data_IF_099238173996
#
_entry.id   IF_099238173996
#
_cell.length_a   1.000
_cell.length_b   1.000
_cell.length_c   1.000
_cell.angle_alpha   90.00
_cell.angle_beta   90.00
_cell.angle_gamma   90.00
#
_symmetry.space_group_name_H-M   'P 1'
#
loop_
_entity.id
_entity.type
_entity.pdbx_description
1 polymer ?
#
# COMPACT_ATOMS: atom_id res chain seq x y z
N UNK A 1 9.11 -2.18 12.45
CA UNK A 1 10.61 -2.27 12.21
C UNK A 1 11.52 -1.16 12.74
N UNK A 2 10.68 -0.15 12.65
CA UNK A 2 11.55 1.43 12.85
C UNK A 2 12.08 1.57 14.43
N UNK A 3 10.96 0.69 15.28
CA UNK A 3 11.49 0.70 16.70
C UNK A 3 12.62 -0.79 17.03
N UNK A 4 13.35 -1.67 15.96
CA UNK A 4 14.38 -2.21 15.97
C UNK A 4 15.64 -1.60 15.73
N UNK A 5 15.71 -0.35 14.40
CA UNK A 5 16.50 0.07 13.68
C UNK A 5 16.90 1.91 14.31
N UNK A 6 15.81 2.26 15.23
CA UNK A 6 16.23 3.41 15.68
C UNK A 6 15.89 4.47 14.96
N UNK A 7 16.28 4.40 13.66
CA UNK A 7 15.99 5.91 12.80
C UNK A 7 15.69 5.04 11.32
N UNK A 8 14.73 5.90 10.20
CA UNK A 8 14.83 6.12 9.14
C UNK A 8 16.54 5.65 8.34
N UNK A 9 17.26 6.65 8.26
CA UNK A 9 18.27 6.43 8.14
C UNK A 9 19.16 5.43 8.61
N UNK A 10 19.17 4.26 9.36
CA UNK A 10 19.09 3.24 9.73
C UNK A 10 18.96 2.12 9.21
N UNK A 11 17.35 2.23 9.28
CA UNK A 11 16.75 1.88 7.97
C UNK A 11 17.36 1.40 6.41
N UNK A 12 17.79 2.56 5.96
CA UNK A 12 17.96 3.15 4.96
C UNK A 12 19.55 2.03 4.71
N UNK A 13 19.99 2.49 5.42
CA UNK A 13 21.40 1.74 5.53
C UNK A 13 21.46 0.33 5.36
N UNK A 14 20.53 -0.24 6.55
CA UNK A 14 20.80 -1.37 6.73
C UNK A 14 19.96 -2.17 5.17
N UNK A 15 19.32 -1.43 4.36
CA UNK A 15 18.64 -1.69 3.64
C UNK A 15 19.65 -1.93 1.87
N UNK A 16 20.66 -0.84 2.11
CA UNK A 16 21.79 -0.71 0.87
C UNK A 16 22.62 -2.16 1.34
N UNK A 17 22.60 -2.61 2.37
CA UNK A 17 23.98 -4.16 2.12
C UNK A 17 23.06 -4.55 1.27
N UNK A 18 22.02 -4.55 0.83
CA UNK A 18 21.55 -5.85 -0.10
C UNK A 18 21.78 -5.49 -1.21
N UNK A 19 22.44 -3.74 -1.46
CA UNK A 19 22.84 -3.82 -2.78
C UNK A 19 24.30 -3.94 -2.91
N UNK A 20 25.01 -3.43 -1.96
CA UNK A 20 26.10 -3.53 -1.52
C UNK A 20 26.97 -5.22 -1.60
N UNK A 21 25.53 -5.99 -1.62
CA UNK A 21 25.99 -7.29 -1.36
C UNK A 21 26.25 -7.95 -3.03
N UNK A 22 25.57 -6.99 -4.12
CA UNK A 22 25.40 -8.03 -5.55
C UNK A 22 26.82 -7.56 -5.73
N UNK A 23 27.39 -8.40 -6.96
CA UNK A 23 28.51 -9.00 -7.27
C UNK A 23 29.20 -7.43 -8.36
N UNK A 24 30.06 -6.57 -8.62
CA UNK A 24 30.33 -5.68 -9.52
C UNK A 24 29.70 -5.81 -11.13
N UNK A 25 29.07 -6.82 -11.69
CA UNK A 25 28.09 -6.88 -12.96
C UNK A 25 27.20 -7.41 -12.57
N UNK A 26 26.29 -7.26 -11.05
CA UNK A 26 25.01 -7.13 -10.98
C UNK A 26 24.42 -6.06 -10.86
N UNK A 27 22.99 -6.53 -10.77
CA UNK A 27 21.93 -5.11 -11.34
C UNK A 27 20.97 -4.62 -10.00
N UNK A 28 21.09 -3.53 -10.08
CA UNK A 28 20.62 -2.99 -8.47
C UNK A 28 19.42 -2.10 -8.88
N UNK A 29 18.27 -2.41 -8.87
CA UNK A 29 17.03 -1.88 -9.21
C UNK A 29 16.39 -0.86 -7.53
N UNK A 30 16.17 0.31 -7.72
CA UNK A 30 15.69 1.58 -7.27
C UNK A 30 14.78 2.54 -7.26
N UNK A 31 14.05 2.30 -6.45
CA UNK A 31 12.43 3.50 -6.27
C UNK A 31 13.15 4.70 -6.41
N UNK A 32 12.76 5.42 -7.49
CA UNK A 32 13.44 6.75 -7.43
C UNK A 32 12.91 7.74 -6.60
N UNK A 33 11.47 7.75 -6.26
CA UNK A 33 10.55 8.06 -5.45
C UNK A 33 10.69 8.25 -3.98
N UNK A 34 11.42 7.65 -3.25
CA UNK A 34 11.63 7.85 -2.05
C UNK A 34 13.07 8.33 -2.33
N UNK A 35 12.80 9.22 -1.28
CA UNK A 35 14.74 10.02 -1.25
C UNK A 35 15.49 9.62 -0.79
N UNK A 36 15.40 8.25 -0.11
CA UNK A 36 16.92 7.82 0.61
C UNK A 36 16.85 6.78 -0.11
N UNK A 37 16.46 5.76 -1.23
CA UNK A 37 16.37 5.08 -2.23
C UNK A 37 17.23 6.02 -3.24
N UNK A 38 16.81 7.36 -3.42
CA UNK A 38 17.41 7.58 -4.87
C UNK A 38 18.78 8.22 -4.09
N UNK A 39 18.40 8.48 -2.98
CA UNK A 39 20.36 8.85 -2.38
C UNK A 39 21.28 7.33 -2.17
N UNK A 40 20.91 6.29 -1.87
CA UNK A 40 21.75 4.84 -2.70
C UNK A 40 21.90 4.58 -4.28
N UNK A 41 20.99 4.94 -4.87
CA UNK A 41 21.08 5.03 -6.56
C UNK A 41 22.25 6.22 -6.99
N UNK A 42 22.45 7.05 -6.55
CA UNK A 42 23.40 7.98 -6.64
C UNK A 42 24.85 7.76 -6.22
N UNK A 43 25.02 6.71 -5.12
CA UNK A 43 26.13 6.38 -4.96
C UNK A 43 26.82 5.47 -6.13
N UNK A 44 26.09 4.96 -6.96
CA UNK A 44 26.44 4.50 -8.26
C UNK A 44 27.47 3.26 -8.21
N UNK A 45 26.66 2.41 -6.94
CA UNK A 45 27.05 0.82 -6.85
C UNK A 45 25.39 0.04 -7.35
N UNK A 46 25.80 -1.29 -7.97
CA UNK A 46 26.30 -1.55 -9.09
C UNK A 46 26.77 -1.00 -9.84
N UNK A 47 27.37 -0.89 -11.02
CA UNK A 47 27.51 -0.15 -12.35
C UNK A 47 26.45 -0.20 -12.99
N UNK A 48 25.64 -1.58 -13.41
CA UNK A 48 24.15 -1.83 -13.41
C UNK A 48 23.71 -1.21 -12.72
N UNK A 49 22.73 0.12 -13.01
CA UNK A 49 21.31 0.65 -11.42
C UNK A 49 20.25 0.75 -12.93
N UNK A 50 19.15 0.27 -12.36
CA UNK A 50 17.41 0.44 -13.14
C UNK A 50 16.87 1.48 -12.08
N UNK A 51 16.40 2.90 -12.39
CA UNK A 51 15.77 3.23 -11.64
C UNK A 51 14.03 3.43 -12.07
N UNK A 52 13.08 3.45 -11.36
CA UNK A 52 12.11 3.13 -11.29
C UNK A 52 11.15 4.29 -11.05
N UNK A 53 10.17 5.40 -11.79
CA UNK A 53 9.01 5.79 -10.89
C UNK A 53 7.67 6.27 -10.81
N UNK A 54 6.71 6.45 -10.45
CA UNK A 54 5.33 6.46 -10.51
C UNK A 54 4.79 8.35 -10.54
N UNK A 55 6.09 8.85 -10.05
CA UNK A 55 5.65 10.46 -9.91
C UNK A 55 6.63 11.25 -11.16
N UNK A 56 7.14 11.10 -11.65
CA UNK A 56 8.20 11.66 -12.63
C UNK A 56 7.13 11.11 -14.43
N UNK A 57 7.09 12.50 -15.02
CA UNK A 57 7.01 12.63 -16.53
C UNK A 57 8.07 11.55 -17.00
N UNK A 58 7.91 11.15 -18.05
CA UNK A 58 8.77 10.57 -19.16
C UNK A 58 9.81 11.27 -19.51
N UNK A 59 9.66 12.52 -19.59
CA UNK A 59 11.04 13.29 -20.41
C UNK A 59 12.06 13.97 -18.59
N UNK A 60 11.26 14.15 -17.49
CA UNK A 60 11.93 14.11 -16.26
C UNK A 60 12.80 12.85 -15.95
N UNK A 61 12.27 11.49 -16.40
CA UNK A 61 12.86 10.60 -15.91
C UNK A 61 13.78 10.39 -16.61
N UNK A 62 14.16 10.71 -17.95
CA UNK A 62 14.86 10.39 -19.10
C UNK A 62 16.35 11.39 -18.95
N UNK A 63 15.91 12.98 -18.03
CA UNK A 63 16.66 13.30 -17.85
C UNK A 63 17.56 13.67 -16.64
N UNK A 64 16.82 12.55 -15.66
CA UNK A 64 17.39 11.92 -14.26
C UNK A 64 18.10 10.42 -14.56
N UNK A 65 18.40 10.17 -15.75
CA UNK A 65 18.56 8.26 -15.33
C UNK A 65 17.47 7.41 -15.35
N UNK A 66 15.82 7.70 -15.14
CA UNK A 66 15.18 6.83 -14.27
C UNK A 66 14.33 6.47 -15.86
N UNK A 67 14.53 4.98 -15.61
CA UNK A 67 13.84 4.37 -16.87
C UNK A 67 12.81 3.73 -17.51
N UNK A 68 12.17 3.09 -16.23
CA UNK A 68 10.88 2.46 -16.45
C UNK A 68 9.98 3.92 -15.66
N UNK A 69 9.04 4.39 -16.43
CA UNK A 69 8.08 5.48 -15.63
C UNK A 69 6.36 4.83 -15.82
N UNK A 70 5.40 5.26 -14.26
CA UNK A 70 4.09 4.67 -14.75
C UNK A 70 3.39 6.30 -15.19
N UNK A 71 2.37 5.94 -16.41
CA UNK A 71 1.41 6.99 -16.32
C UNK A 71 -0.01 6.96 -17.04
N UNK A 72 -0.35 7.74 -16.74
CA UNK A 72 -2.19 7.78 -16.53
C UNK A 72 -2.89 6.67 -15.72
N UNK A 73 -2.40 6.68 -14.50
CA UNK A 73 -2.24 5.69 -13.53
C UNK A 73 -4.11 5.90 -13.11
N UNK A 74 -4.76 5.08 -12.94
CA UNK A 74 -5.97 4.76 -12.48
C UNK A 74 -6.43 3.78 -12.09
N UNK A 75 -6.97 4.13 -10.69
CA UNK A 75 -7.24 2.49 -9.85
C UNK A 75 -9.54 2.92 -9.99
N UNK A 76 -9.49 1.40 -10.21
CA UNK A 76 -10.74 1.28 -9.86
C UNK A 76 -10.94 0.08 -9.22
N UNK A 77 -12.44 -0.69 -9.03
CA UNK A 77 -13.04 -1.38 -8.32
C UNK A 77 -12.24 -3.16 -9.31
N UNK A 78 -12.21 -3.12 -10.45
CA UNK A 78 -11.69 -3.69 -11.38
C UNK A 78 -10.39 -3.63 -11.23
N UNK A 79 -9.53 -2.90 -10.33
CA UNK A 79 -8.13 -2.76 -10.48
C UNK A 79 -7.32 -2.05 -10.79
N UNK A 80 -6.19 -1.48 -11.02
CA UNK A 80 -5.46 -0.43 -11.60
C UNK A 80 -4.93 -0.65 -13.33
N UNK A 81 -5.37 0.56 -14.00
CA UNK A 81 -4.99 0.71 -15.48
C UNK A 81 -4.10 1.92 -15.48
N UNK A 82 -3.13 1.41 -16.08
CA UNK A 82 -1.64 2.61 -16.58
C UNK A 82 -0.90 2.21 -17.74
N UNK A 83 0.02 2.84 -18.20
CA UNK A 83 0.74 2.59 -18.72
C UNK A 83 1.98 2.63 -18.24
N UNK A 84 3.44 1.87 -18.76
CA UNK A 84 4.49 1.66 -18.72
C UNK A 84 5.20 2.11 -19.57
N UNK A 85 6.09 3.41 -19.71
CA UNK A 85 7.04 3.62 -20.34
C UNK A 85 8.43 3.45 -20.41
N UNK A 86 9.13 2.70 -21.19
CA UNK A 86 10.83 3.10 -20.99
C UNK A 86 11.19 3.69 -21.51
N UNK A 87 12.25 4.39 -20.94
CA UNK A 87 12.81 5.54 -21.40
C UNK A 87 13.83 5.50 -22.26
N UNK A 88 14.63 4.21 -22.22
CA UNK A 88 15.75 4.32 -22.92
C UNK A 88 15.58 3.83 -24.31
N UNK A 89 13.86 2.72 -24.60
CA UNK A 89 13.71 2.51 -25.68
C UNK A 89 12.71 3.35 -26.71
N UNK A 90 12.26 4.31 -25.83
CA UNK A 90 10.66 4.87 -25.59
C UNK A 90 9.76 3.97 -26.36
N UNK A 91 9.73 2.22 -25.53
CA UNK A 91 8.49 1.81 -25.99
C UNK A 91 7.46 2.40 -24.65
N UNK A 92 6.14 1.72 -25.30
CA UNK A 92 5.24 1.95 -23.96
C UNK A 92 4.23 0.76 -24.36
N UNK A 93 3.90 0.34 -23.24
CA UNK A 93 2.28 -1.00 -23.22
C UNK A 93 1.61 -0.56 -21.77
N UNK A 94 0.52 -0.97 -22.20
CA UNK A 94 -0.54 -0.71 -21.39
C UNK A 94 -0.88 -1.66 -20.36
N UNK A 95 -0.97 -1.11 -18.62
CA UNK A 95 -0.82 -2.16 -18.14
C UNK A 95 -2.50 -1.98 -17.82
N UNK A 96 -3.34 -3.53 -17.61
CA UNK A 96 -4.34 -3.94 -16.75
C UNK A 96 -4.00 -4.77 -15.70
N UNK A 97 -4.48 -4.98 -14.59
CA UNK A 97 -4.17 -5.82 -13.27
C UNK A 97 -5.00 -5.39 -12.53
N UNK A 98 -5.63 -6.85 -12.16
CA UNK A 98 -7.04 -6.96 -10.85
C UNK A 98 -6.20 -6.73 -9.32
N UNK A 99 -5.03 -6.64 -9.19
CA UNK A 99 -4.34 -5.34 -8.28
C UNK A 99 -5.24 -4.39 -7.98
N UNK A 100 -5.37 -4.14 -6.60
CA UNK A 100 -5.97 -3.06 -5.92
C UNK A 100 -4.78 -2.42 -5.77
N UNK A 101 -4.79 -1.14 -4.63
CA UNK A 101 -3.69 -0.28 -4.10
C UNK A 101 -2.45 0.61 -5.26
N UNK A 102 -2.62 1.77 -5.38
CA UNK A 102 -2.21 2.81 -6.30
C UNK A 102 -0.29 2.38 -5.89
N UNK A 103 -0.07 1.83 -4.69
CA UNK A 103 1.16 1.54 -4.56
C UNK A 103 1.78 0.19 -5.29
N UNK A 104 0.82 -0.57 -5.34
CA UNK A 104 0.98 -2.17 -6.51
C UNK A 104 2.07 -1.55 -7.95
N UNK A 105 1.74 -0.49 -8.13
CA UNK A 105 2.15 0.49 -9.80
C UNK A 105 3.78 0.70 -9.18
N UNK A 106 3.95 1.02 -8.09
CA UNK A 106 5.50 1.02 -8.10
C UNK A 106 6.23 -0.01 -8.01
N UNK A 107 5.48 -1.52 -7.07
CA UNK A 107 5.92 -2.87 -7.13
C UNK A 107 5.74 -3.62 -8.42
N UNK A 108 5.22 -3.38 -9.30
CA UNK A 108 5.00 -3.89 -10.75
C UNK A 108 6.32 -3.27 -11.82
N UNK A 109 6.53 -1.94 -11.67
CA UNK A 109 7.40 -1.02 -12.13
C UNK A 109 8.99 -1.77 -11.79
N UNK A 110 9.23 -1.97 -10.52
CA UNK A 110 10.14 -2.53 -9.71
C UNK A 110 10.27 -4.25 -10.08
N UNK A 111 9.39 -4.74 -10.45
CA UNK A 111 9.04 -5.86 -11.30
C UNK A 111 9.66 -6.10 -12.41
N UNK A 112 9.05 -5.42 -13.24
CA UNK A 112 9.23 -4.73 -14.91
C UNK A 112 10.36 -4.33 -14.59
N UNK A 113 11.17 -3.52 -14.28
CA UNK A 113 12.45 -3.69 -14.38
C UNK A 113 13.60 -4.65 -14.52
N UNK A 114 13.16 -5.57 -13.29
CA UNK A 114 13.80 -6.83 -13.18
C UNK A 114 13.53 -7.75 -14.57
N UNK A 115 12.48 -8.12 -15.04
CA UNK A 115 11.98 -8.67 -16.02
C UNK A 115 12.36 -8.16 -17.05
N UNK A 116 12.74 -7.35 -17.37
CA UNK A 116 13.00 -6.44 -18.74
C UNK A 116 14.86 -6.35 -18.78
N UNK A 117 15.37 -6.60 -18.03
CA UNK A 117 16.50 -6.97 -17.56
C UNK A 117 17.03 -8.36 -17.77
N UNK A 118 15.91 -8.75 -17.63
CA UNK A 118 16.29 -10.87 -17.76
C UNK A 118 15.40 -10.92 -19.09
N UNK A 119 15.61 -10.32 -19.94
CA UNK A 119 15.29 -10.35 -21.36
C UNK A 119 13.34 -10.57 -21.55
N UNK A 120 13.03 -10.73 -21.14
CA UNK A 120 10.88 -10.79 -21.25
C UNK A 120 11.20 -9.03 -21.76
N UNK A 121 9.96 -9.53 -22.98
CA UNK A 121 9.40 -7.80 -23.44
C UNK A 121 7.88 -7.24 -22.55
N UNK A 122 8.33 -6.09 -23.13
CA UNK A 122 7.79 -5.22 -22.24
C UNK A 122 6.10 -5.91 -22.52
N UNK A 123 6.23 -5.78 -23.37
CA UNK A 123 4.12 -6.27 -23.91
C UNK A 123 4.07 -7.88 -23.15
N UNK A 124 5.13 -8.65 -23.23
CA UNK A 124 5.11 -10.34 -22.25
C UNK A 124 4.79 -9.64 -20.45
N UNK A 125 4.96 -8.22 -19.95
CA UNK A 125 4.83 -7.96 -18.70
C UNK A 125 3.29 -7.78 -18.78
N UNK A 126 3.14 -6.55 -19.60
CA UNK A 126 1.96 -6.38 -19.52
C UNK A 126 1.19 -7.37 -19.68
N UNK A 127 0.80 -8.35 -20.84
CA UNK A 127 0.16 -9.29 -21.12
C UNK A 127 0.01 -10.16 -19.62
N UNK A 128 1.08 -10.88 -18.91
CA UNK A 128 1.17 -11.46 -17.61
C UNK A 128 0.52 -10.70 -16.18
N UNK A 129 1.06 -9.23 -16.35
CA UNK A 129 -0.03 -8.54 -15.31
C UNK A 129 -1.74 -8.84 -15.35
N UNK A 130 -2.50 -8.40 -16.23
CA UNK A 130 -3.64 -9.16 -16.45
C UNK A 130 -4.54 -10.06 -15.33
N UNK A 131 -3.30 -11.35 -15.06
CA UNK A 131 -3.49 -12.50 -14.69
C UNK A 131 -3.23 -12.82 -12.94
N UNK A 132 -2.44 -11.12 -12.82
CA UNK A 132 -1.67 -11.60 -11.40
C UNK A 132 -2.85 -11.51 -9.95
N UNK A 133 -1.99 -11.99 -9.18
CA UNK A 133 -3.57 -12.12 -8.19
C UNK A 133 -3.15 -11.15 -6.85
N UNK A 134 -3.38 -10.89 -5.78
CA UNK A 134 -3.33 -10.57 -4.89
C UNK A 134 -2.62 -11.48 -3.99
N UNK A 135 -1.57 -11.21 -3.23
CA UNK A 135 -0.77 -11.62 -2.09
C UNK A 135 -1.71 -11.83 -1.14
N UNK A 136 -1.68 -13.04 -0.61
CA UNK A 136 -2.91 -13.07 0.59
C UNK A 136 -2.42 -11.96 2.12
N UNK A 137 -3.58 -11.59 2.34
CA UNK A 137 -3.80 -10.50 2.81
C UNK A 137 -3.15 -9.26 2.53
N UNK A 138 -3.53 -9.13 1.37
CA UNK A 138 -3.14 -7.75 0.53
C UNK A 138 -4.11 -7.37 -0.31
N UNK A 139 -5.10 -6.72 0.14
CA UNK A 139 -6.18 -5.84 -0.20
C UNK A 139 -7.04 -7.36 -1.26
N UNK A 140 -7.13 -8.02 -0.57
CA UNK A 140 -8.00 -9.46 -1.30
C UNK A 140 -9.59 -9.07 -0.95
N UNK A 141 -9.95 -8.90 -2.05
CA UNK A 141 -11.54 -8.45 -2.61
C UNK A 141 -12.75 -10.07 -2.62
N UNK A 142 -13.39 -9.74 -1.52
CA UNK A 142 -14.58 -11.17 -1.69
C UNK A 142 -15.96 -10.58 -1.50
N UNK A 143 -16.75 -11.24 -1.97
CA UNK A 143 -18.46 -10.59 -1.83
C UNK A 143 -18.85 -11.76 -0.93
N UNK A 144 -19.65 -11.57 0.42
CA UNK A 144 -20.44 -12.39 0.96
C UNK A 144 -21.43 -12.91 -0.01
N UNK A 145 -22.38 -14.22 0.46
CA UNK A 145 -23.42 -14.50 -0.11
C UNK A 145 -24.85 -13.36 0.72
N UNK A 146 -24.55 -12.62 1.43
CA UNK A 146 -25.31 -11.03 1.64
C UNK A 146 -25.48 -10.40 0.79
N UNK A 147 -24.18 -10.41 0.00
CA UNK A 147 -23.46 -9.05 -1.10
C UNK A 147 -22.79 -7.74 -0.41
N UNK A 148 -22.12 -8.40 1.00
CA UNK A 148 -21.60 -7.48 1.41
C UNK A 148 -19.98 -7.53 0.46
N UNK A 149 -19.40 -6.28 0.39
CA UNK A 149 -18.10 -6.27 -0.18
C UNK A 149 -16.93 -6.35 1.56
N UNK A 150 -15.92 -7.42 1.38
CA UNK A 150 -14.61 -7.57 2.04
C UNK A 150 -13.50 -7.13 1.77
N UNK A 151 -12.69 -6.35 2.25
CA UNK A 151 -11.18 -6.39 2.04
C UNK A 151 -10.72 -6.71 2.65
N UNK A 152 -9.90 -7.89 2.79
CA UNK A 152 -8.87 -8.13 3.35
C UNK A 152 -7.36 -7.34 3.10
N UNK A 153 -7.12 -6.48 4.21
CA UNK A 153 -5.43 -5.79 4.28
C UNK A 153 -5.02 -6.11 5.37
N UNK A 154 -5.39 -6.80 6.32
CA UNK A 154 -4.61 -7.67 7.38
C UNK A 154 -3.17 -7.51 7.86
N UNK A 155 -2.48 -7.71 6.88
CA UNK A 155 -0.59 -7.47 6.64
C UNK A 155 -0.06 -6.09 6.83
N UNK A 156 -1.41 -5.05 6.12
CA UNK A 156 -0.04 -3.79 5.88
C UNK A 156 0.23 -3.21 7.45
N UNK A 157 1.24 -3.10 7.53
CA UNK A 157 1.74 -2.13 8.74
C UNK A 157 2.45 -0.90 8.65
N UNK A 158 2.40 -0.51 7.07
CA UNK A 158 3.19 0.95 6.62
C UNK A 158 2.00 2.11 6.21
N UNK A 159 2.73 3.62 6.48
CA UNK A 159 1.63 4.16 6.17
C UNK A 159 0.84 4.11 4.88
N UNK A 160 2.12 4.09 4.22
CA UNK A 160 1.64 3.74 2.26
C UNK A 160 0.84 2.94 1.71
N UNK A 161 0.97 1.31 2.43
CA UNK A 161 -0.12 0.69 2.47
C UNK A 161 -1.06 0.60 3.01
N UNK A 162 -1.94 1.52 4.06
CA UNK A 162 -2.48 1.59 5.27
C UNK A 162 -3.61 3.09 3.98
N UNK A 163 -2.88 3.90 4.11
CA UNK A 163 -2.98 5.20 2.92
C UNK A 163 -3.75 4.35 1.67
N UNK A 164 -3.32 3.71 1.18
CA UNK A 164 -3.63 2.63 -0.03
C UNK A 164 -4.71 2.11 0.02
N UNK A 165 -5.02 1.10 1.16
CA UNK A 165 -6.33 0.35 1.21
C UNK A 165 -7.53 1.48 1.83
N UNK A 166 -7.58 2.77 2.34
CA UNK A 166 -8.34 3.69 2.71
C UNK A 166 -8.91 4.04 1.22
N UNK A 167 -7.88 4.66 0.52
CA UNK A 167 -8.58 5.06 -0.87
C UNK A 167 -9.47 3.85 -1.19
N UNK A 168 -8.66 2.56 -1.80
CA UNK A 168 -9.64 1.49 -1.74
C UNK A 168 -11.06 1.49 -1.29
N UNK A 169 -11.06 1.86 0.09
CA UNK A 169 -12.37 1.38 0.69
C UNK A 169 -13.07 2.74 0.07
N UNK A 170 -12.63 3.43 0.02
CA UNK A 170 -13.11 5.14 -0.98
C UNK A 170 -13.84 4.99 -2.42
N UNK A 171 -13.22 3.68 -2.87
CA UNK A 171 -13.75 3.87 -4.15
C UNK A 171 -15.48 2.84 -4.51
N UNK A 172 -15.76 2.07 -2.86
CA UNK A 172 -16.78 2.04 -2.84
C UNK A 172 -17.75 3.00 -2.48
N UNK A 173 -18.63 3.81 -3.32
CA UNK A 173 -19.38 4.98 -3.82
C UNK A 173 -20.79 4.47 -3.42
N UNK A 174 -21.17 3.42 -3.07
CA UNK A 174 -22.73 2.94 -2.92
C UNK A 174 -22.40 2.32 -0.85
N UNK A 175 -23.45 2.56 -0.05
CA UNK A 175 -23.99 1.71 0.90
C UNK A 175 -22.74 2.23 2.06
N UNK A 176 -22.39 1.08 2.96
CA UNK A 176 -21.73 1.75 4.07
C UNK A 176 -20.32 1.19 3.72
N UNK A 177 -19.16 1.80 4.28
CA UNK A 177 -17.70 1.73 4.36
C UNK A 177 -17.20 1.86 6.07
N UNK A 178 -17.15 0.11 5.88
CA UNK A 178 -16.74 0.10 7.55
C UNK A 178 -15.03 0.32 7.56
N UNK A 179 -14.42 0.21 8.23
CA UNK A 179 -13.28 0.20 8.72
C UNK A 179 -13.11 -0.59 9.98
N UNK A 180 -12.14 -1.72 10.03
CA UNK A 180 -11.99 -2.55 10.79
C UNK A 180 -10.54 -2.38 11.28
N UNK A 181 -9.77 -1.80 12.72
CA UNK A 181 -8.18 -1.52 12.67
C UNK A 181 -8.00 -1.93 13.90
N UNK A 182 -7.06 -2.42 14.65
CA UNK A 182 -5.95 -2.42 15.43
C UNK A 182 -4.90 -1.52 15.66
N UNK A 183 -4.88 -0.61 14.61
CA UNK A 183 -3.71 0.28 14.45
C UNK A 183 -2.59 -0.48 13.97
N UNK A 184 -1.92 0.63 13.54
CA UNK A 184 -0.02 0.51 13.17
C UNK A 184 0.78 -0.13 14.43
N UNK A 185 1.37 -1.18 14.42
CA UNK A 185 3.01 -1.74 15.22
C UNK A 185 3.79 -1.97 14.86
N UNK A 186 4.64 -1.69 15.80
CA UNK A 186 6.35 -2.08 15.56
C UNK A 186 6.97 -0.31 15.15
N UNK A 187 6.25 1.04 15.03
CA UNK A 187 6.56 1.85 14.49
C UNK A 187 7.78 3.13 15.50
N UNK A 188 7.67 2.62 16.75
CA UNK A 188 8.87 2.86 17.67
C UNK A 188 7.97 4.38 18.16
N UNK A 189 8.71 5.62 18.42
CA UNK A 189 8.44 7.24 18.43
C UNK A 189 7.15 7.59 17.68
N UNK A 190 7.62 6.85 16.18
CA UNK A 190 6.29 7.36 15.30
C UNK A 190 5.03 6.90 15.18
N UNK A 191 4.88 5.69 16.43
CA UNK A 191 3.35 5.20 16.60
C UNK A 191 2.67 6.24 16.88
N UNK A 192 2.42 7.35 17.78
CA UNK A 192 1.23 8.17 18.05
C UNK A 192 1.06 9.08 17.18
N UNK A 193 1.75 9.56 16.03
CA UNK A 193 1.67 10.25 14.82
C UNK A 193 1.19 10.00 13.81
N UNK A 194 1.68 8.54 13.07
CA UNK A 194 0.79 7.96 12.39
C UNK A 194 -0.32 7.10 12.23
N UNK A 195 -0.55 6.79 13.27
CA UNK A 195 -1.66 6.47 13.64
C UNK A 195 -2.88 7.69 14.05
N UNK A 196 -2.32 8.31 14.50
CA UNK A 196 -3.09 9.75 14.16
C UNK A 196 -3.45 10.20 13.11
N UNK A 197 -2.77 10.26 12.44
CA UNK A 197 -2.70 10.50 10.86
C UNK A 197 -3.87 9.13 9.91
N UNK A 198 -3.50 7.70 10.45
CA UNK A 198 -4.87 6.72 9.63
C UNK A 198 -5.89 7.66 10.25
N UNK A 199 -6.04 7.91 11.53
CA UNK A 199 -7.84 8.42 12.05
C UNK A 199 -7.53 9.28 10.73
N UNK A 200 -7.12 10.54 11.29
CA UNK A 200 -7.25 11.35 10.46
C UNK A 200 -7.92 11.17 9.16
N UNK A 201 -6.97 10.71 8.39
CA UNK A 201 -7.37 9.83 6.93
C UNK A 201 -8.40 8.80 6.76
N UNK A 202 -8.62 8.00 7.59
CA UNK A 202 -9.94 7.11 7.77
C UNK A 202 -10.78 8.08 7.92
N UNK A 203 -10.91 9.19 8.37
CA UNK A 203 -12.18 10.24 8.43
C UNK A 203 -12.71 10.29 7.12
N UNK A 204 -11.79 10.66 6.11
CA UNK A 204 -11.81 10.74 4.41
C UNK A 204 -12.97 9.62 3.73
N UNK A 205 -13.08 8.55 4.27
CA UNK A 205 -13.04 7.18 3.57
C UNK A 205 -14.07 6.26 4.01
N UNK A 206 -13.81 6.42 5.87
CA UNK A 206 -14.86 5.46 6.18
C UNK A 206 -15.95 6.43 6.76
N UNK A 207 -17.38 5.30 6.25
CA UNK A 207 -18.74 6.26 6.91
C UNK A 207 -18.53 5.49 8.50
N UNK A 208 -18.38 4.35 8.50
CA UNK A 208 -17.78 3.80 10.28
C UNK A 208 -16.78 2.83 10.34
N UNK A 209 -16.51 3.47 11.94
CA UNK A 209 -14.87 2.93 11.97
C UNK A 209 -15.42 1.98 13.37
N UNK A 210 -14.18 0.45 13.63
CA UNK A 210 -14.44 -0.07 14.71
C UNK A 210 -12.95 -0.57 15.13
N UNK A 211 -12.44 0.44 15.51
CA UNK A 211 -11.37 -0.16 16.64
C UNK A 211 -11.09 -1.06 17.39
N UNK A 212 -10.27 -2.24 17.45
CA UNK A 212 -9.97 -3.34 17.88
C UNK A 212 -8.78 -2.94 19.32
N UNK A 213 -9.07 -3.35 20.54
CA UNK A 213 -8.15 -3.15 21.55
C UNK A 213 -8.16 -1.21 21.50
N UNK A 214 -8.55 -1.21 22.94
CA UNK A 214 -9.18 0.18 23.51
C UNK A 214 -7.44 1.35 23.72
N UNK A 215 -6.39 0.16 23.95
CA UNK A 215 -5.31 1.18 24.62
C UNK A 215 -4.55 1.82 23.45
N UNK A 216 -4.08 0.70 22.30
CA UNK A 216 -2.80 1.20 21.58
C UNK A 216 -4.26 2.11 19.94
N UNK A 217 -5.12 2.06 20.17
CA UNK A 217 -6.22 2.76 19.12
C UNK A 217 -6.59 3.84 19.75
N UNK A 218 -6.00 4.34 20.63
CA UNK A 218 -5.94 5.85 21.47
C UNK A 218 -5.87 7.05 20.05
N UNK A 219 -4.64 7.00 19.92
CA UNK A 219 -4.18 7.58 18.84
C UNK A 219 -5.20 7.94 17.01
N UNK A 220 -5.31 6.94 16.84
CA UNK A 220 -6.61 6.64 15.90
C UNK A 220 -7.97 7.30 16.33
N UNK A 221 -8.55 6.83 17.56
CA UNK A 221 -9.43 7.99 17.89
C UNK A 221 -9.13 9.51 17.98
N UNK A 222 -8.19 9.26 18.02
CA UNK A 222 -8.13 11.51 18.64
C UNK A 222 -7.71 12.05 16.82
N UNK A 223 -7.56 11.37 16.48
CA UNK A 223 -7.26 11.16 14.74
C UNK A 223 -8.68 11.55 14.00
N UNK A 224 -9.51 10.53 14.60
CA UNK A 224 -11.09 10.62 14.26
C UNK A 224 -11.99 11.78 14.51
N UNK A 225 -11.55 12.05 15.99
CA UNK A 225 -11.78 12.90 16.39
C UNK A 225 -11.79 14.36 16.03
N UNK A 226 -10.08 14.93 15.64
CA UNK A 226 -9.67 15.73 15.56
C UNK A 226 -10.33 16.21 13.67
N UNK A 227 -10.65 15.13 13.33
CA UNK A 227 -10.93 15.58 11.77
C UNK A 227 -12.73 15.49 11.94
N UNK A 228 -13.27 15.28 12.93
CA UNK A 228 -14.61 15.70 13.95
C UNK A 228 -15.69 14.64 12.74
N UNK A 229 -14.82 13.22 13.02
CA UNK A 229 -15.45 11.75 12.74
C UNK A 229 -16.56 11.61 13.85
N UNK A 230 -18.02 11.50 13.36
CA UNK A 230 -19.07 11.44 14.12
C UNK A 230 -18.85 9.83 15.04
N UNK A 231 -19.05 10.56 16.51
CA UNK A 231 -18.59 9.27 17.87
C UNK A 231 -19.60 8.21 17.51
N UNK A 232 -20.80 8.64 17.07
CA UNK A 232 -22.11 7.36 16.57
C UNK A 232 -22.17 6.83 15.81
N UNK A 233 -20.85 6.50 15.05
CA UNK A 233 -20.45 5.71 13.84
C UNK A 233 -19.47 5.54 14.41
N UNK A 234 -18.06 5.42 15.87
CA UNK A 234 -17.08 5.04 15.78
C UNK A 234 -17.62 3.90 16.83
N UNK A 235 -17.14 2.81 17.01
CA UNK A 235 -16.77 1.74 18.21
C UNK A 235 -15.56 1.03 18.31
N UNK A 236 -15.74 1.34 19.71
CA UNK A 236 -14.32 -0.08 20.41
C UNK A 236 -14.87 -0.65 21.18
N UNK A 237 -13.90 -1.71 20.08
CA UNK A 237 -14.16 -3.21 20.87
C UNK A 237 -13.24 -4.08 21.16
N UNK A 238 -12.72 -4.84 21.93
CA UNK A 238 -11.70 -5.48 22.37
C UNK A 238 -11.51 -6.86 21.73
N UNK A 239 -12.17 -7.52 20.59
CA UNK A 239 -11.77 -8.40 20.01
C UNK A 239 -12.37 -8.40 18.31
N UNK A 240 -11.99 -9.11 17.57
CA UNK A 240 -11.68 -9.48 16.38
C UNK A 240 -12.96 -9.91 16.23
N UNK A 241 -14.09 -11.06 16.76
CA UNK A 241 -14.81 -11.51 16.98
C UNK A 241 -15.92 -10.75 17.66
N UNK A 242 -15.50 -9.63 18.10
CA UNK A 242 -16.67 -8.61 18.38
C UNK A 242 -16.76 -7.88 17.36
N UNK A 243 -15.81 -7.11 16.48
CA UNK A 243 -15.92 -6.64 15.43
C UNK A 243 -16.62 -6.77 14.09
N UNK A 244 -16.48 -8.62 14.08
CA UNK A 244 -17.17 -9.52 13.57
C UNK A 244 -18.89 -9.57 13.43
N UNK A 245 -19.18 -9.59 14.57
CA UNK A 245 -20.53 -10.03 15.17
C UNK A 245 -21.06 -8.50 14.90
N UNK A 246 -20.91 -7.25 15.15
CA UNK A 246 -20.94 -5.95 14.94
C UNK A 246 -21.42 -5.81 13.46
N UNK A 247 -20.74 -5.75 12.53
CA UNK A 247 -21.05 -5.59 10.94
C UNK A 247 -21.52 -6.89 10.72
N UNK A 248 -22.05 -7.94 10.77
CA UNK A 248 -23.05 -8.45 10.44
C UNK A 248 -24.30 -8.49 10.55
N UNK A 249 -24.56 -7.88 12.08
CA UNK A 249 -25.74 -6.99 12.26
C UNK A 249 -26.56 -6.29 11.58
N UNK A 250 -24.89 -5.14 11.47
CA UNK A 250 -25.36 -3.73 10.58
C UNK A 250 -24.95 -3.52 9.23
N UNK A 251 -24.42 -4.38 8.66
CA UNK A 251 -24.11 -4.20 7.17
C UNK A 251 -25.02 -4.81 6.52
N UNK A 252 -25.34 -4.47 5.05
CA UNK A 252 -26.50 -5.00 4.20
C UNK A 252 -25.66 -5.06 2.68
N UNK A 253 -26.69 -5.42 1.81
CA UNK A 253 -26.09 -6.40 0.65
C UNK A 253 -25.25 -4.42 -0.09
N UNK A 254 -24.35 -4.41 -0.27
CA UNK A 254 -23.94 -3.48 -1.40
C UNK A 254 -23.31 -2.54 -0.23
N UNK A 255 -23.00 -2.62 1.03
CA UNK A 255 -21.86 -2.28 2.01
C UNK A 255 -20.53 -2.76 1.74
N UNK A 256 -19.65 -2.08 2.16
CA UNK A 256 -18.22 -2.81 2.30
C UNK A 256 -17.45 -2.45 3.14
N UNK A 257 -16.82 -3.86 3.88
CA UNK A 257 -15.80 -3.59 5.22
C UNK A 257 -14.43 -3.90 4.59
N UNK A 258 -13.51 -3.15 5.30
CA UNK A 258 -12.18 -3.20 5.62
C UNK A 258 -11.23 -3.41 6.60
N UNK A 259 -11.07 -4.36 6.35
CA UNK A 259 -10.03 -5.50 7.40
C UNK A 259 -8.23 -4.80 7.07
N UNK A 260 -7.74 -3.93 8.12
CA UNK A 260 -6.36 -3.57 8.44
C UNK A 260 -5.69 -3.50 9.00
N UNK A 261 -4.05 -3.66 8.73
CA UNK A 261 -3.55 -4.17 10.06
C UNK A 261 -3.31 -5.78 10.58
N UNK A 262 -2.57 -6.20 11.14
CA UNK A 262 -2.66 -7.31 11.70
C UNK A 262 -3.78 -7.21 13.21
N UNK A 263 -4.68 -7.89 12.81
CA UNK A 263 -5.91 -8.36 13.59
C UNK A 263 -5.60 -9.81 14.68
N UNK A 264 -4.93 -9.70 15.91
CA UNK A 264 -4.82 -10.27 16.40
C UNK A 264 -6.15 -11.16 17.35
N UNK A 265 -6.17 -12.29 17.52
CA UNK A 265 -7.28 -13.15 18.19
C UNK A 265 -7.82 -12.34 19.53
N UNK A 266 -6.63 -11.79 20.10
CA UNK A 266 -6.52 -11.64 21.81
C UNK A 266 -5.40 -10.07 21.65
N UNK A 267 -6.08 -9.37 22.42
CA UNK A 267 -5.10 -7.89 22.82
C UNK A 267 -5.77 -8.72 24.50
N UNK A 268 -5.32 -9.13 25.02
CA UNK A 268 -5.00 -9.44 26.47
C UNK A 268 -3.57 -8.35 26.97
N UNK A 269 -3.80 -7.49 27.77
CA UNK A 269 -3.07 -6.96 28.84
C UNK A 269 -3.81 -5.99 29.82
#
# INVERSE_FOLDING_TARGET
HLERFGSLENVAKAKYELIKALPPDGVGVFNWDNPHVRQMWEQGYPQTRLAISKNLSPEEAQKQGVRFVATNITETLDGLNFAIVDTETNEEVFIHTPLLGEHNVTNLLLATAVAVHEGMRLEEVAFRARTLQPAESRLVRQVTTQGITIINDAYSANPVGVIGALRVLGLHQQGRRLLITPGMVELGDLHEEENRKLGETAAEYATDVILVGSKQTQPIAKGLQDAGFPETRLHVVETLQEAIRWYEQNLTAGDTVLFLNDLPDTYHN
#
